data_IF_521486221331
#
_entry.id   IF_521486221331
#
_cell.length_a   1.000
_cell.length_b   1.000
_cell.length_c   1.000
_cell.angle_alpha   90.00
_cell.angle_beta   90.00
_cell.angle_gamma   90.00
#
_symmetry.space_group_name_H-M   'P 1'
#
loop_
_entity.id
_entity.type
_entity.pdbx_description
1 polymer ?
#
# COMPACT_ATOMS: atom_id res chain seq x y z
N UNK A 1 -14.96 45.63 64.07
CA UNK A 1 -15.06 46.92 63.23
C UNK A 1 -15.44 46.56 62.03
N UNK A 2 -15.91 46.28 61.36
CA UNK A 2 -17.89 46.74 61.30
C UNK A 2 -18.40 45.78 60.43
N UNK A 3 -18.92 44.85 60.56
CA UNK A 3 -20.24 44.28 60.38
C UNK A 3 -20.78 44.62 59.75
N UNK A 4 -21.31 44.25 58.33
CA UNK A 4 -22.59 44.23 57.61
C UNK A 4 -22.97 43.73 56.41
N UNK A 5 -24.12 42.77 56.81
CA UNK A 5 -24.91 41.48 55.85
C UNK A 5 -25.96 43.10 55.79
N UNK A 6 -27.17 42.22 55.30
CA UNK A 6 -27.46 42.01 53.60
C UNK A 6 -28.62 42.48 53.00
N UNK A 7 -28.91 42.55 51.54
CA UNK A 7 -30.27 42.72 51.54
C UNK A 7 -30.62 42.18 50.45
N UNK A 8 -31.87 41.47 50.25
CA UNK A 8 -33.11 40.36 49.75
C UNK A 8 -33.45 40.53 48.55
N UNK A 9 -33.56 39.91 48.18
CA UNK A 9 -34.29 39.48 46.94
C UNK A 9 -35.65 40.54 46.38
N UNK A 10 -35.90 40.51 45.16
CA UNK A 10 -37.34 40.15 44.35
C UNK A 10 -37.51 39.31 43.62
N UNK A 11 -37.90 38.10 43.52
CA UNK A 11 -38.61 37.12 42.77
C UNK A 11 -39.62 38.18 41.89
N UNK A 12 -39.60 37.68 40.49
CA UNK A 12 -40.68 37.71 39.62
C UNK A 12 -41.03 36.36 38.74
N UNK A 13 -41.94 36.07 37.98
CA UNK A 13 -42.47 34.87 37.69
C UNK A 13 -42.07 33.64 36.54
N UNK A 14 -42.27 32.73 36.86
CA UNK A 14 -42.31 31.44 35.79
C UNK A 14 -43.18 32.09 34.63
N UNK A 15 -42.38 31.90 33.28
CA UNK A 15 -43.72 31.91 32.16
C UNK A 15 -42.95 30.80 31.34
N UNK A 16 -43.84 30.26 30.46
CA UNK A 16 -43.09 28.80 30.62
C UNK A 16 -43.74 28.51 28.88
N UNK A 17 -42.53 28.72 27.87
CA UNK A 17 -42.99 28.37 26.53
C UNK A 17 -41.34 28.01 26.13
N UNK A 18 -41.27 26.58 26.66
CA UNK A 18 -39.96 25.73 25.96
C UNK A 18 -40.19 25.20 23.93
N UNK A 19 -40.18 25.97 23.29
CA UNK A 19 -39.58 25.66 22.24
C UNK A 19 -38.61 24.96 22.41
N UNK A 20 -38.49 23.56 22.14
CA UNK A 20 -37.17 22.68 21.92
C UNK A 20 -36.85 22.94 20.45
N UNK A 21 -35.27 23.14 20.76
CA UNK A 21 -34.45 23.05 19.87
C UNK A 21 -33.71 21.98 19.73
N UNK A 22 -34.22 21.06 18.72
CA UNK A 22 -33.77 20.11 18.10
C UNK A 22 -32.24 20.07 18.01
N UNK A 23 -31.23 19.19 18.26
CA UNK A 23 -30.64 19.18 18.18
C UNK A 23 -29.82 18.57 16.56
N UNK A 24 -28.01 19.54 16.02
CA UNK A 24 -28.53 19.39 14.76
C UNK A 24 -27.94 17.86 14.07
N UNK A 25 -29.23 17.55 13.25
CA UNK A 25 -29.22 16.21 12.66
C UNK A 25 -27.91 16.75 11.73
N UNK A 26 -26.80 15.59 12.47
CA UNK A 26 -25.69 15.12 11.49
C UNK A 26 -26.18 14.67 10.12
N UNK A 27 -26.38 15.21 8.93
CA UNK A 27 -26.92 14.50 7.40
C UNK A 27 -25.78 13.68 7.32
N UNK A 28 -25.75 12.56 8.01
CA UNK A 28 -25.58 11.37 7.24
C UNK A 28 -26.36 11.08 5.84
N UNK A 29 -25.36 11.54 4.70
CA UNK A 29 -26.19 11.37 3.60
C UNK A 29 -26.37 9.93 3.24
N UNK A 30 -27.84 9.29 3.11
CA UNK A 30 -27.99 7.97 3.26
C UNK A 30 -27.82 7.77 1.80
N UNK A 31 -27.26 6.21 1.59
CA UNK A 31 -26.67 5.94 0.65
C UNK A 31 -27.51 6.09 -0.93
N UNK A 32 -28.83 6.59 0.15
CA UNK A 32 -29.84 6.47 -1.17
C UNK A 32 -30.32 8.10 -1.66
N UNK A 33 -29.57 9.29 -1.01
CA UNK A 33 -30.13 10.53 -1.47
C UNK A 33 -28.67 10.86 -2.44
N UNK A 34 -27.02 10.00 -2.28
CA UNK A 34 -26.37 10.02 -3.27
C UNK A 34 -26.32 9.45 -4.70
N UNK A 35 -28.06 8.69 -4.52
CA UNK A 35 -28.24 8.24 -5.59
C UNK A 35 -29.00 8.30 -6.34
N UNK A 36 -29.71 9.05 -6.26
CA UNK A 36 -31.06 10.16 -6.51
C UNK A 36 -30.41 11.13 -7.69
N UNK A 37 -29.36 11.64 -8.30
CA UNK A 37 -28.89 12.26 -9.26
C UNK A 37 -28.81 10.99 -10.96
N UNK A 38 -29.09 9.94 -10.77
CA UNK A 38 -29.10 8.61 -12.21
C UNK A 38 -29.89 8.26 -12.24
N UNK A 39 -30.37 8.36 -13.64
CA UNK A 39 -31.60 7.29 -13.87
C UNK A 39 -31.66 5.74 -13.29
N UNK A 40 -32.11 5.40 -12.43
CA UNK A 40 -32.13 4.35 -11.57
C UNK A 40 -32.37 2.84 -12.76
N UNK A 41 -32.60 3.23 -13.79
CA UNK A 41 -32.98 1.95 -14.84
C UNK A 41 -31.55 1.68 -15.58
N UNK A 42 -30.87 2.53 -16.03
CA UNK A 42 -29.10 2.40 -16.19
C UNK A 42 -28.04 1.85 -15.46
N UNK A 43 -27.80 2.21 -14.00
CA UNK A 43 -27.36 1.75 -12.98
C UNK A 43 -27.40 -0.20 -13.04
N UNK A 44 -28.81 0.08 -12.34
CA UNK A 44 -29.40 -1.48 -12.32
C UNK A 44 -29.01 -2.26 -13.38
N UNK A 45 -29.31 -2.46 -14.65
CA UNK A 45 -28.42 -2.83 -15.80
C UNK A 45 -27.26 -3.22 -15.80
N UNK A 46 -26.34 -2.27 -15.73
CA UNK A 46 -24.64 -2.35 -15.51
C UNK A 46 -24.51 -3.24 -14.80
N UNK A 47 -24.87 -2.66 -12.94
CA UNK A 47 -24.89 -3.73 -12.40
C UNK A 47 -25.27 -5.31 -11.87
N UNK A 48 -26.63 -5.60 -12.92
CA UNK A 48 -27.22 -6.73 -12.98
C UNK A 48 -25.95 -7.51 -14.30
N UNK A 49 -25.55 -6.64 -15.03
CA UNK A 49 -24.91 -7.14 -16.25
C UNK A 49 -23.03 -7.38 -15.99
N UNK A 50 -22.70 -6.61 -14.95
CA UNK A 50 -21.47 -6.56 -14.62
C UNK A 50 -21.51 -8.24 -13.48
N UNK A 51 -22.71 -8.57 -12.56
CA UNK A 51 -22.50 -9.37 -11.51
C UNK A 51 -22.69 -10.49 -12.25
N UNK A 52 -23.77 -10.43 -13.03
CA UNK A 52 -24.11 -11.75 -14.01
C UNK A 52 -22.82 -12.70 -14.59
N UNK A 53 -21.65 -11.78 -15.04
CA UNK A 53 -20.73 -12.44 -16.64
C UNK A 53 -19.92 -12.77 -15.31
N UNK A 54 -19.34 -11.55 -14.53
CA UNK A 54 -18.32 -11.63 -13.16
C UNK A 54 -18.39 -12.28 -12.08
N UNK A 55 -19.77 -12.57 -11.70
CA UNK A 55 -19.94 -13.45 -10.20
C UNK A 55 -19.44 -15.03 -10.84
N UNK A 56 -19.82 -15.61 -12.02
CA UNK A 56 -18.99 -16.99 -11.81
C UNK A 56 -17.32 -17.17 -12.18
N UNK A 57 -17.00 -15.94 -13.27
CA UNK A 57 -15.49 -15.92 -13.25
C UNK A 57 -14.93 -15.82 -12.01
N UNK A 58 -15.36 -14.78 -11.03
CA UNK A 58 -15.02 -14.54 -9.73
C UNK A 58 -14.51 -15.59 -8.87
N UNK A 59 -15.88 -16.75 -9.17
CA UNK A 59 -16.01 -17.67 -8.40
C UNK A 59 -14.73 -18.64 -8.28
N UNK A 60 -14.44 -19.02 -10.28
CA UNK A 60 -13.36 -19.82 -10.60
C UNK A 60 -12.05 -19.37 -10.46
N UNK A 61 -12.50 -17.71 -10.56
CA UNK A 61 -10.58 -16.90 -9.97
C UNK A 61 -10.21 -17.13 -8.57
N UNK A 62 -11.21 -17.41 -7.87
CA UNK A 62 -11.21 -17.58 -6.22
C UNK A 62 -10.60 -18.93 -5.97
N UNK A 63 -11.25 -19.87 -6.49
CA UNK A 63 -10.51 -21.40 -6.82
C UNK A 63 -9.48 -21.55 -7.04
N UNK A 64 -8.95 -20.79 -7.92
CA UNK A 64 -7.40 -20.82 -8.66
C UNK A 64 -6.58 -20.21 -7.34
N UNK A 65 -7.15 -19.37 -7.02
CA UNK A 65 -6.15 -18.82 -6.01
C UNK A 65 -5.89 -19.59 -4.83
N UNK A 66 -6.80 -20.27 -4.36
CA UNK A 66 -6.98 -21.51 -3.43
C UNK A 66 -6.21 -22.39 -4.10
N UNK A 67 -6.21 -22.87 -5.10
CA UNK A 67 -5.54 -24.07 -5.57
C UNK A 67 -3.87 -23.77 -5.70
N UNK A 68 -3.62 -22.49 -5.93
CA UNK A 68 -2.00 -21.68 -6.05
C UNK A 68 -1.89 -22.03 -4.70
N UNK A 69 -2.44 -21.60 -3.59
CA UNK A 69 -1.93 -21.25 -2.54
C UNK A 69 -1.56 -22.55 -1.50
N UNK A 70 -2.63 -23.76 -2.03
CA UNK A 70 -2.36 -24.98 -1.75
C UNK A 70 -0.75 -25.27 -2.35
N UNK A 71 -0.94 -25.36 -3.41
CA UNK A 71 0.32 -25.72 -4.33
C UNK A 71 1.51 -24.60 -3.46
N UNK A 72 1.44 -23.32 -3.28
CA UNK A 72 2.76 -22.77 -2.34
C UNK A 72 2.84 -23.64 -1.00
N UNK A 73 2.21 -24.20 -0.48
CA UNK A 73 2.03 -25.36 0.71
C UNK A 73 3.09 -26.46 0.69
N UNK A 74 2.89 -26.86 -0.59
CA UNK A 74 3.89 -27.96 -0.72
C UNK A 74 4.92 -27.43 -1.16
N UNK A 75 5.15 -26.67 -1.82
CA UNK A 75 6.63 -25.96 -1.74
C UNK A 75 7.32 -25.62 -0.32
N UNK A 76 6.48 -24.79 0.94
CA UNK A 76 6.94 -24.53 2.49
C UNK A 76 7.78 -26.05 2.23
N UNK A 77 6.79 -27.17 2.78
CA UNK A 77 7.06 -28.86 3.17
C UNK A 77 8.51 -29.38 2.50
N UNK A 78 8.83 -28.69 1.17
CA UNK A 78 9.66 -28.96 0.53
C UNK A 78 11.06 -27.83 0.78
N UNK A 79 10.60 -26.81 2.20
CA UNK A 79 12.17 -26.35 2.86
C UNK A 79 11.94 -25.03 2.63
N UNK A 80 10.99 -24.53 1.10
CA UNK A 80 11.02 -23.43 0.97
C UNK A 80 10.14 -22.19 1.37
N UNK A 81 9.54 -22.44 2.70
CA UNK A 81 9.22 -21.66 3.45
C UNK A 81 9.55 -20.39 3.85
N UNK A 82 9.26 -19.21 4.35
CA UNK A 82 10.18 -17.91 4.80
C UNK A 82 10.13 -18.28 6.06
N UNK A 83 11.63 -17.46 6.57
CA UNK A 83 12.50 -17.69 7.44
C UNK A 83 12.60 -16.21 7.98
N UNK A 84 11.38 -15.67 8.68
CA UNK A 84 10.96 -14.38 9.15
C UNK A 84 12.07 -14.14 10.38
N UNK A 85 12.27 -13.14 11.08
CA UNK A 85 13.36 -12.97 11.79
C UNK A 85 12.18 -12.85 13.40
N UNK A 86 12.39 -13.39 14.62
CA UNK A 86 11.34 -12.83 15.71
C UNK A 86 10.75 -11.49 15.82
N UNK A 87 9.37 -11.68 15.98
CA UNK A 87 8.84 -10.36 15.93
C UNK A 87 7.61 -10.53 16.79
N UNK A 88 7.10 -9.82 17.06
CA UNK A 88 5.34 -9.39 17.78
C UNK A 88 4.77 -8.46 17.17
N UNK A 89 3.25 -8.78 17.59
CA UNK A 89 2.05 -8.26 17.07
C UNK A 89 2.16 -6.85 18.06
N UNK A 90 2.14 -6.13 17.44
CA UNK A 90 1.70 -4.63 18.49
C UNK A 90 0.69 -3.87 18.32
N UNK A 91 -0.28 -4.30 16.92
CA UNK A 91 -1.41 -3.76 17.04
C UNK A 91 -2.18 -5.04 15.93
N UNK A 92 -2.96 -5.04 16.42
CA UNK A 92 -4.13 -6.35 15.19
C UNK A 92 -5.49 -5.96 15.17
N UNK A 93 -5.91 -5.01 13.88
CA UNK A 93 -7.51 -4.53 13.52
C UNK A 93 -7.65 -6.18 12.66
N UNK A 94 -9.05 -5.90 12.06
CA UNK A 94 -9.32 -7.32 11.01
C UNK A 94 -8.74 -6.62 9.72
N UNK A 95 -8.33 -5.39 9.54
CA UNK A 95 -7.71 -5.60 7.99
C UNK A 95 -6.19 -5.51 8.11
N UNK A 96 -5.66 -5.30 9.42
CA UNK A 96 -4.04 -5.29 9.13
C UNK A 96 -3.17 -5.77 10.51
N UNK A 97 -2.09 -6.38 10.58
CA UNK A 97 -1.51 -6.08 11.63
C UNK A 97 -0.27 -5.38 11.75
N UNK A 98 0.52 -4.72 13.05
CA UNK A 98 2.03 -4.25 12.97
C UNK A 98 2.38 -4.71 13.74
N UNK A 99 3.76 -5.64 12.69
CA UNK A 99 4.64 -6.57 13.39
C UNK A 99 5.89 -5.29 13.76
N UNK A 100 6.53 -5.49 15.25
CA UNK A 100 7.72 -5.25 15.96
C UNK A 100 8.72 -5.70 15.89
N UNK A 101 9.86 -5.34 15.08
CA UNK A 101 10.80 -6.91 15.38
C UNK A 101 11.92 -5.45 16.42
N UNK A 102 13.06 -6.70 16.67
CA UNK A 102 13.81 -6.10 17.88
C UNK A 102 13.35 -5.99 19.44
N UNK A 103 14.24 -6.15 20.00
CA UNK A 103 13.77 -5.26 21.63
C UNK A 103 13.33 -4.21 21.72
N UNK A 104 12.20 -3.63 22.29
CA UNK A 104 11.45 -2.60 22.68
C UNK A 104 12.35 -1.51 23.07
N UNK A 105 13.58 -1.62 23.95
CA UNK A 105 14.73 -0.95 24.28
C UNK A 105 15.35 0.26 23.18
N UNK A 106 15.43 0.00 22.05
CA UNK A 106 16.58 0.08 20.99
C UNK A 106 16.04 1.47 21.14
N UNK A 107 16.65 1.94 21.20
CA UNK A 107 17.18 4.22 20.55
C UNK A 107 16.84 4.75 20.00
N UNK A 108 16.85 3.79 18.95
CA UNK A 108 16.55 3.38 17.32
C UNK A 108 15.59 4.36 17.33
N UNK A 109 15.41 5.06 15.67
CA UNK A 109 14.42 5.77 15.03
C UNK A 109 13.14 4.81 14.75
N UNK A 110 12.24 4.98 14.78
CA UNK A 110 11.27 3.54 14.32
C UNK A 110 11.13 3.69 12.86
N UNK A 111 11.21 2.94 12.25
CA UNK A 111 10.90 2.61 10.55
C UNK A 111 9.35 2.16 10.58
N UNK A 112 8.97 2.54 9.65
CA UNK A 112 7.09 1.54 9.61
C UNK A 112 7.49 1.08 7.96
N UNK A 113 7.67 0.12 7.73
CA UNK A 113 7.35 -0.07 6.90
C UNK A 113 6.21 -0.67 6.23
N UNK A 114 5.11 0.31 4.92
CA UNK A 114 3.96 -0.06 4.50
C UNK A 114 4.65 -1.35 3.51
N UNK A 115 3.90 -2.51 3.67
CA UNK A 115 4.36 -3.11 2.27
C UNK A 115 2.72 -3.08 1.71
N UNK A 116 3.13 -3.59 0.59
CA UNK A 116 2.15 -3.86 -0.39
C UNK A 116 0.98 -4.48 -0.42
N UNK A 117 0.03 -4.08 -0.51
CA UNK A 117 -1.37 -5.60 -0.16
C UNK A 117 -2.00 -6.45 -1.03
N UNK A 118 -0.87 -6.35 -2.67
CA UNK A 118 -1.80 -7.24 -3.47
C UNK A 118 -1.08 -8.62 -3.14
N UNK A 119 0.34 -8.69 -2.27
CA UNK A 119 0.96 -9.75 -1.76
C UNK A 119 1.57 -9.91 -0.12
N UNK A 120 2.26 -10.93 0.22
CA UNK A 120 1.96 -11.30 1.54
C UNK A 120 3.69 -10.51 1.81
N UNK A 121 2.98 -9.90 2.95
CA UNK A 121 4.38 -9.13 3.06
C UNK A 121 5.69 -9.76 4.08
N UNK A 122 5.82 -11.16 3.43
CA UNK A 122 6.97 -11.86 4.45
C UNK A 122 7.99 -11.24 3.30
N UNK A 123 7.94 -10.83 2.09
CA UNK A 123 9.08 -10.80 1.14
C UNK A 123 9.74 -9.55 1.44
N UNK A 124 9.57 -8.59 2.78
CA UNK A 124 10.63 -7.95 3.37
C UNK A 124 11.45 -9.07 4.58
N UNK A 125 11.25 -10.39 4.64
CA UNK A 125 12.04 -10.62 5.33
C UNK A 125 12.08 -12.46 5.28
N UNK A 126 12.30 -12.70 3.88
CA UNK A 126 11.97 -13.84 3.19
C UNK A 126 12.60 -14.74 3.77
N UNK A 127 14.16 -14.79 4.08
CA UNK A 127 15.01 -15.59 5.14
C UNK A 127 16.37 -14.63 5.49
N UNK A 128 17.23 -15.56 6.30
CA UNK A 128 18.27 -14.55 6.61
C UNK A 128 19.37 -14.04 5.82
N UNK A 129 19.58 -14.60 4.68
CA UNK A 129 20.19 -14.13 3.56
C UNK A 129 19.41 -13.24 2.27
N UNK A 130 18.00 -12.71 2.76
CA UNK A 130 17.12 -12.25 2.13
C UNK A 130 16.53 -11.08 2.63
N UNK A 131 16.59 -10.31 3.69
CA UNK A 131 15.80 -9.89 4.35
C UNK A 131 16.65 -8.14 4.48
N UNK A 132 15.66 -7.13 4.26
CA UNK A 132 15.70 -5.74 4.22
C UNK A 132 15.94 -5.38 6.14
N UNK A 133 14.63 -6.16 6.41
CA UNK A 133 14.37 -6.23 8.00
C UNK A 133 15.43 -6.34 8.99
N UNK A 134 16.03 -7.60 8.53
CA UNK A 134 17.40 -8.02 9.19
C UNK A 134 18.41 -6.91 9.34
N UNK A 135 18.54 -6.20 8.36
CA UNK A 135 19.96 -5.18 7.89
C UNK A 135 19.49 -3.90 8.82
N UNK A 136 18.40 -3.46 8.74
CA UNK A 136 17.82 -2.64 8.93
C UNK A 136 17.77 -2.56 11.07
N UNK A 137 17.51 -3.77 11.20
CA UNK A 137 17.72 -3.96 12.81
C UNK A 137 19.54 -4.01 13.34
N UNK A 138 20.14 -4.54 12.20
CA UNK A 138 21.87 -4.71 12.46
C UNK A 138 22.11 -3.14 12.21
N UNK A 139 21.41 -2.42 12.00
CA UNK A 139 21.90 -0.84 12.24
C UNK A 139 21.10 -0.43 13.32
N UNK A 140 20.70 -1.53 13.97
CA UNK A 140 19.98 -0.63 15.64
C UNK A 140 18.74 0.10 14.87
N UNK A 141 18.05 0.51 14.06
CA UNK A 141 16.67 0.86 14.08
C UNK A 141 15.51 -0.17 14.07
N UNK A 142 14.61 0.72 14.78
CA UNK A 142 13.42 0.27 15.73
C UNK A 142 12.62 -0.20 14.24
N UNK A 143 12.22 -1.65 13.86
CA UNK A 143 11.47 -2.21 12.67
C UNK A 143 10.03 -2.22 13.30
N UNK A 144 9.43 -1.55 11.91
CA UNK A 144 7.38 -2.31 12.32
C UNK A 144 7.14 -2.10 10.99
N UNK A 145 6.32 -3.58 10.88
CA UNK A 145 6.05 -4.04 9.46
C UNK A 145 4.39 -3.96 9.17
N UNK A 146 3.77 -2.75 8.68
CA UNK A 146 2.35 -2.88 8.34
C UNK A 146 2.11 -4.15 7.43
N UNK A 147 1.39 -5.23 7.88
CA UNK A 147 1.17 -6.84 7.13
C UNK A 147 -0.47 -6.71 6.71
N UNK A 148 -0.88 -6.37 6.05
CA UNK A 148 -2.05 -6.29 5.07
C UNK A 148 -2.80 -7.98 5.51
N UNK A 149 -4.74 -7.75 6.09
CA UNK A 149 -4.57 -8.97 5.60
C UNK A 149 -5.68 -9.33 4.86
N UNK A 150 -5.80 -10.26 4.42
CA UNK A 150 -7.39 -10.82 3.52
C UNK A 150 -8.65 -10.05 4.17
N UNK A 151 -8.71 -9.38 3.03
CA UNK A 151 -9.84 -8.48 3.13
C UNK A 151 -11.16 -9.33 3.27
N UNK A 152 -12.44 -8.74 4.14
CA UNK A 152 -13.55 -9.40 4.48
C UNK A 152 -14.29 -8.95 3.16
N UNK A 153 -15.58 -9.15 3.25
CA UNK A 153 -17.01 -8.64 2.59
C UNK A 153 -16.89 -6.92 3.22
N UNK A 154 -16.72 -6.44 4.18
CA UNK A 154 -17.00 -5.70 4.68
C UNK A 154 -15.92 -4.76 4.42
N UNK A 155 -15.04 -4.91 3.54
CA UNK A 155 -13.83 -4.10 3.38
C UNK A 155 -14.09 -3.54 1.60
N UNK A 156 -14.98 -4.11 1.10
CA UNK A 156 -15.41 -3.80 -0.62
C UNK A 156 -15.75 -2.25 -0.81
N UNK A 157 -15.70 -1.40 -0.05
CA UNK A 157 -15.47 -0.02 -0.74
C UNK A 157 -14.36 0.17 0.21
N UNK A 158 -13.04 0.03 0.81
CA UNK A 158 -12.12 0.38 1.14
C UNK A 158 -11.27 0.96 -0.02
N UNK A 159 -10.77 2.42 -0.24
CA UNK A 159 -10.80 2.82 -1.15
C UNK A 159 -9.10 3.41 -0.68
N UNK A 160 -8.51 4.27 -1.24
CA UNK A 160 -7.25 5.09 -0.91
C UNK A 160 -7.27 5.21 0.30
N UNK A 161 -8.57 6.08 0.91
CA UNK A 161 -8.54 7.05 1.69
C UNK A 161 -8.48 6.12 3.07
N UNK A 162 -9.37 5.00 2.71
CA UNK A 162 -9.21 4.03 4.17
C UNK A 162 -7.80 3.33 4.42
N UNK A 163 -6.91 2.53 3.09
CA UNK A 163 -5.52 2.93 3.55
C UNK A 163 -4.74 3.49 4.27
N UNK A 164 -5.26 5.02 3.24
CA UNK A 164 -4.54 6.11 4.57
C UNK A 164 -4.67 6.01 5.71
N UNK A 165 -5.70 5.95 6.09
CA UNK A 165 -6.59 6.03 7.63
C UNK A 165 -5.68 4.72 8.39
N UNK A 166 -5.71 3.58 7.64
CA UNK A 166 -5.16 2.56 8.51
C UNK A 166 -3.27 2.52 8.68
N UNK A 167 -2.81 3.56 7.54
CA UNK A 167 -1.51 3.63 7.82
C UNK A 167 -1.55 4.95 9.00
N UNK A 168 -2.24 5.51 9.03
CA UNK A 168 -2.58 6.42 10.15
C UNK A 168 -2.08 5.72 11.44
N UNK A 169 -3.36 4.25 11.90
CA UNK A 169 -3.46 4.25 13.27
C UNK A 169 -1.98 3.33 13.33
N UNK A 170 -1.30 2.61 12.34
CA UNK A 170 -0.17 2.32 12.38
C UNK A 170 1.32 3.12 13.01
N UNK A 171 0.86 4.47 12.37
CA UNK A 171 1.89 5.58 13.12
C UNK A 171 1.56 6.00 14.23
N UNK A 172 0.56 5.92 14.66
CA UNK A 172 0.11 5.95 15.93
C UNK A 172 0.93 4.91 16.61
N UNK A 173 0.39 3.87 16.70
CA UNK A 173 0.99 2.71 17.07
C UNK A 173 2.25 2.43 17.14
N UNK A 174 3.15 3.12 16.51
CA UNK A 174 4.94 3.23 16.70
C UNK A 174 5.67 3.93 17.63
N UNK A 175 4.57 4.77 18.26
CA UNK A 175 4.53 5.50 19.71
C UNK A 175 5.77 6.99 19.13
N UNK A 176 6.73 7.15 17.92
CA UNK A 176 7.18 8.16 17.54
C UNK A 176 6.92 8.44 16.38
N UNK A 177 7.59 9.33 15.46
CA UNK A 177 6.69 10.09 14.07
C UNK A 177 8.15 8.88 13.56
N UNK A 178 7.53 7.90 12.55
CA UNK A 178 8.80 7.10 11.92
C UNK A 178 8.44 7.46 10.62
N UNK A 179 10.07 7.11 10.53
CA UNK A 179 10.53 6.93 8.60
C UNK A 179 9.55 6.09 7.88
N UNK A 180 8.92 6.45 6.95
CA UNK A 180 7.87 5.46 6.49
C UNK A 180 8.96 5.09 4.88
N UNK A 181 8.68 3.76 4.86
CA UNK A 181 9.51 3.04 4.16
C UNK A 181 8.61 1.90 3.12
N UNK A 182 8.40 2.16 1.58
CA UNK A 182 7.83 1.36 1.30
C UNK A 182 8.07 1.30 -0.39
N UNK A 183 7.55 -0.23 -0.60
CA UNK A 183 8.28 -0.97 -2.21
C UNK A 183 6.94 -0.93 -2.96
N UNK A 184 7.15 -0.55 -4.40
CA UNK A 184 5.69 -0.67 -5.34
C UNK A 184 4.56 0.12 -4.67
N UNK A 185 3.67 -0.48 -4.94
CA UNK A 185 1.99 -0.18 -4.61
C UNK A 185 1.84 0.54 -2.92
N UNK A 186 2.76 -0.08 -2.14
CA UNK A 186 3.04 0.03 -0.72
C UNK A 186 3.65 1.30 -0.10
N UNK A 187 4.74 1.59 -1.57
CA UNK A 187 5.78 3.09 -1.47
C UNK A 187 4.28 3.99 -1.73
N UNK A 188 3.91 3.70 -2.66
CA UNK A 188 2.61 4.75 -2.89
C UNK A 188 2.13 5.13 -2.23
N UNK A 189 1.34 4.44 -1.14
CA UNK A 189 0.25 4.54 -0.14
C UNK A 189 1.06 5.17 1.14
N UNK A 190 2.21 4.97 0.92
CA UNK A 190 3.47 5.74 1.82
C UNK A 190 3.21 7.43 1.51
N UNK A 191 3.31 7.22 0.54
CA UNK A 191 3.31 8.66 -0.16
C UNK A 191 2.00 9.52 -0.14
N UNK A 192 1.25 8.80 -0.16
CA UNK A 192 -0.29 9.26 -0.45
C UNK A 192 -0.62 9.64 1.62
N UNK A 193 0.14 8.88 2.63
CA UNK A 193 0.30 9.34 3.55
C UNK A 193 1.05 10.35 3.75
N UNK A 194 2.09 10.69 3.38
CA UNK A 194 3.44 11.65 4.00
C UNK A 194 2.47 12.76 3.16
N UNK A 195 2.41 12.87 2.25
CA UNK A 195 2.06 13.96 1.43
C UNK A 195 0.64 14.48 2.26
N UNK A 196 -0.20 13.80 2.76
CA UNK A 196 -1.77 14.14 3.90
C UNK A 196 -1.02 14.85 4.97
N UNK A 197 -0.22 14.18 5.47
CA UNK A 197 0.29 14.03 7.32
C UNK A 197 1.82 14.48 6.94
N UNK A 198 2.42 15.40 6.15
CA UNK A 198 3.41 15.56 6.39
C UNK A 198 4.00 15.57 7.97
N UNK A 199 3.26 16.27 8.64
CA UNK A 199 4.33 16.32 10.26
C UNK A 199 3.82 14.66 11.05
N UNK A 200 3.48 14.14 10.71
CA UNK A 200 3.69 12.60 11.00
C UNK A 200 4.60 11.97 10.58
N UNK A 201 5.80 11.76 9.63
CA UNK A 201 6.77 11.61 9.28
C UNK A 201 7.98 12.26 9.17
N UNK A 202 8.90 11.35 9.74
CA UNK A 202 10.41 11.94 9.75
C UNK A 202 11.16 11.88 8.65
N UNK A 203 10.57 10.59 7.73
CA UNK A 203 10.91 10.74 6.19
C UNK A 203 10.24 10.05 5.64
N UNK A 204 10.67 9.85 4.24
CA UNK A 204 9.91 8.69 3.55
C UNK A 204 11.05 8.06 2.26
N UNK A 205 11.05 6.99 2.40
CA UNK A 205 12.25 6.23 1.74
C UNK A 205 11.13 5.12 0.91
N UNK A 206 11.18 5.51 -0.88
CA UNK A 206 10.75 4.64 -1.71
C UNK A 206 11.50 3.94 -2.56
N UNK A 207 10.93 2.64 -2.64
CA UNK A 207 11.83 1.72 -3.06
C UNK A 207 10.90 1.40 -4.80
N UNK A 208 11.20 1.23 -5.78
CA UNK A 208 10.37 1.25 -6.95
C UNK A 208 8.88 1.43 -7.39
N UNK A 209 8.48 2.52 -6.95
CA UNK A 209 7.16 2.91 -6.09
C UNK A 209 7.02 3.93 -6.93
N UNK A 210 5.58 3.73 -7.88
CA UNK A 210 5.48 4.94 -8.86
C UNK A 210 4.18 5.46 -8.33
N UNK A 211 4.43 6.92 -8.59
CA UNK A 211 4.44 8.05 -7.81
C UNK A 211 3.75 9.16 -9.16
N UNK A 212 3.62 8.88 -10.11
CA UNK A 212 3.50 9.15 -11.82
C UNK A 212 3.05 8.20 -12.88
N UNK A 213 1.87 8.48 -12.79
CA UNK A 213 0.87 7.16 -13.61
C UNK A 213 0.69 7.64 -15.20
N UNK A 214 1.28 8.80 -15.88
CA UNK A 214 1.59 8.86 -17.23
C UNK A 214 1.13 8.11 -18.36
N UNK A 215 0.68 8.39 -19.73
CA UNK A 215 1.31 7.32 -20.62
C UNK A 215 2.67 6.93 -21.09
N UNK A 216 3.63 7.67 -20.50
CA UNK A 216 5.29 6.71 -20.38
C UNK A 216 5.42 6.16 -19.01
N UNK A 217 4.15 6.24 -17.76
CA UNK A 217 4.35 5.80 -16.55
C UNK A 217 4.61 4.14 -16.75
N UNK A 218 5.12 3.11 -17.56
CA UNK A 218 5.33 1.86 -17.72
C UNK A 218 4.35 0.87 -18.56
N UNK A 219 4.24 -0.04 -17.97
CA UNK A 219 3.95 -1.35 -18.85
C UNK A 219 2.06 -1.60 -18.47
N UNK A 220 2.04 -0.54 -17.50
CA UNK A 220 0.65 -0.66 -16.97
C UNK A 220 -0.44 0.35 -17.52
N UNK A 221 0.12 1.36 -18.04
CA UNK A 221 -0.23 2.58 -18.72
C UNK A 221 -1.38 2.08 -19.87
N UNK A 222 -1.39 1.07 -20.51
CA UNK A 222 -1.43 0.74 -22.17
C UNK A 222 -2.27 -0.32 -22.15
N UNK A 223 -2.47 -0.84 -20.71
CA UNK A 223 -3.68 -1.99 -20.29
C UNK A 223 -4.89 -1.58 -19.97
N UNK A 224 -4.23 -0.41 -18.89
CA UNK A 224 -5.18 0.22 -17.57
C UNK A 224 -5.94 1.42 -19.23
N UNK A 225 -5.42 1.94 -20.33
CA UNK A 225 -6.11 2.75 -21.22
C UNK A 225 -7.09 1.80 -22.01
N UNK A 226 -6.85 0.47 -22.20
CA UNK A 226 -7.56 -0.38 -23.05
C UNK A 226 -8.94 -0.84 -22.36
N UNK A 227 -8.58 -0.90 -20.78
CA UNK A 227 -9.77 -1.71 -19.78
C UNK A 227 -11.11 -0.97 -19.80
N UNK A 228 -12.11 -1.37 -19.70
CA UNK A 228 -13.32 -1.02 -19.50
C UNK A 228 -13.20 -0.43 -17.73
N UNK A 229 -14.42 0.95 -17.55
CA UNK A 229 -14.70 1.34 -15.82
C UNK A 229 -13.61 0.22 -15.08
N UNK A 230 -13.16 0.93 -14.22
CA UNK A 230 -12.76 -0.06 -12.90
C UNK A 230 -13.66 -0.20 -11.99
N UNK A 231 -14.88 0.28 -12.16
CA UNK A 231 -15.78 0.45 -11.58
C UNK A 231 -16.53 -1.12 -11.37
N UNK A 232 -16.79 -1.20 -12.69
CA UNK A 232 -17.51 -2.80 -13.08
C UNK A 232 -16.76 -3.87 -12.27
N UNK A 233 -15.20 -3.58 -11.94
CA UNK A 233 -14.38 -4.84 -11.00
C UNK A 233 -14.92 -4.65 -9.50
N UNK A 234 -15.14 -3.31 -9.38
CA UNK A 234 -16.02 -3.22 -8.10
C UNK A 234 -17.60 -3.95 -7.82
N UNK A 235 -18.09 -3.73 -8.77
CA UNK A 235 -19.22 -3.97 -8.63
C UNK A 235 -19.54 -5.43 -9.34
N UNK A 236 -18.71 -6.15 -10.10
CA UNK A 236 -18.79 -7.26 -10.46
C UNK A 236 -18.41 -8.40 -9.34
N UNK A 237 -17.19 -8.02 -8.85
CA UNK A 237 -16.33 -8.96 -7.72
C UNK A 237 -16.49 -8.65 -6.25
N UNK A 238 -16.84 -7.39 -6.25
CA UNK A 238 -16.35 -6.77 -4.51
C UNK A 238 -15.27 -6.73 -4.44
N UNK A 239 -14.73 -8.09 -3.84
CA UNK A 239 -13.08 -8.38 -3.85
C UNK A 239 -12.64 -8.96 -5.07
N UNK A 240 -11.61 -8.44 -5.60
CA UNK A 240 -10.91 -8.64 -6.57
C UNK A 240 -10.04 -9.98 -6.51
N UNK A 241 -10.41 -10.94 -7.07
CA UNK A 241 -9.73 -12.15 -6.78
C UNK A 241 -7.45 -11.59 -7.21
N UNK A 242 -6.67 -12.33 -6.34
CA UNK A 242 -5.84 -12.28 -6.82
C UNK A 242 -4.67 -12.58 -7.63
N UNK A 243 -5.61 -13.98 -8.13
CA UNK A 243 -5.05 -14.33 -9.38
C UNK A 243 -5.60 -13.87 -10.86
N UNK A 244 -6.30 -12.72 -10.25
CA UNK A 244 -7.03 -11.45 -11.89
C UNK A 244 -6.01 -11.10 -11.61
N UNK A 245 -5.40 -10.10 -10.70
CA UNK A 245 -4.37 -9.36 -10.06
C UNK A 245 -2.82 -9.87 -11.44
N UNK A 246 -2.70 -10.92 -10.52
CA UNK A 246 -1.79 -11.92 -11.09
C UNK A 246 -1.46 -11.49 -13.01
N UNK A 247 -2.65 -12.34 -13.52
CA UNK A 247 -3.13 -12.36 -14.71
C UNK A 247 -3.02 -11.15 -15.43
N UNK A 248 -3.39 -10.21 -14.98
CA UNK A 248 -3.49 -8.31 -15.65
C UNK A 248 -1.89 -8.26 -15.43
N UNK A 249 -1.35 -8.24 -14.41
CA UNK A 249 0.47 -7.99 -14.29
C UNK A 249 0.81 -8.74 -15.13
N UNK A 250 0.81 -10.00 -15.18
CA UNK A 250 1.92 -10.78 -16.57
C UNK A 250 1.39 -10.53 -17.94
N UNK A 251 0.16 -10.03 -18.45
CA UNK A 251 -0.83 -9.49 -19.66
C UNK A 251 0.45 -7.97 -19.50
N UNK A 252 0.12 -7.18 -18.49
CA UNK A 252 1.08 -6.20 -18.73
C UNK A 252 2.47 -5.90 -18.93
N UNK A 253 3.18 -6.38 -17.90
CA UNK A 253 4.88 -6.69 -18.36
C UNK A 253 5.06 -8.38 -18.75
N UNK A 254 4.63 -9.03 -20.04
CA UNK A 254 4.88 -10.49 -20.18
C UNK A 254 6.61 -10.65 -20.28
N UNK A 255 7.17 -9.68 -20.35
CA UNK A 255 8.99 -9.97 -20.28
C UNK A 255 8.99 -10.44 -18.89
N UNK A 256 8.70 -9.47 -18.36
CA UNK A 256 9.10 -9.65 -16.77
C UNK A 256 8.55 -10.97 -15.88
N UNK A 257 7.19 -10.78 -16.09
CA UNK A 257 6.46 -11.89 -14.93
C UNK A 257 6.41 -13.06 -15.90
N UNK A 258 6.75 -13.14 -17.01
CA UNK A 258 6.31 -14.78 -17.61
C UNK A 258 7.99 -14.76 -18.16
N UNK A 259 8.54 -14.33 -19.02
CA UNK A 259 9.84 -14.78 -20.32
C UNK A 259 10.85 -15.11 -18.89
N UNK A 260 10.89 -13.52 -18.43
CA UNK A 260 12.24 -13.21 -17.66
C UNK A 260 12.13 -14.53 -16.80
N UNK A 261 11.36 -14.62 -15.90
CA UNK A 261 10.86 -15.59 -14.83
C UNK A 261 11.71 -16.95 -15.09
N UNK A 262 11.74 -17.46 -16.42
CA UNK A 262 12.00 -18.72 -16.44
C UNK A 262 12.87 -18.96 -17.09
N UNK A 263 13.55 -17.80 -18.05
CA UNK A 263 14.76 -17.45 -18.11
C UNK A 263 15.76 -17.11 -17.13
N UNK A 264 15.82 -16.35 -16.06
CA UNK A 264 16.28 -16.52 -14.80
C UNK A 264 16.38 -18.00 -13.91
N UNK A 265 15.58 -18.79 -14.14
CA UNK A 265 15.59 -20.03 -13.38
C UNK A 265 17.10 -20.81 -13.77
N UNK A 266 17.38 -20.85 -15.15
CA UNK A 266 18.15 -21.25 -15.51
C UNK A 266 20.07 -20.88 -14.98
N UNK A 267 19.49 -19.23 -14.51
CA UNK A 267 21.26 -18.21 -14.11
C UNK A 267 20.90 -18.95 -12.83
N UNK A 268 19.69 -18.63 -11.81
CA UNK A 268 19.67 -19.15 -10.57
C UNK A 268 20.60 -20.16 -10.15
N UNK A 269 20.43 -21.43 -11.21
CA UNK A 269 20.70 -22.51 -11.07
C UNK A 269 22.07 -22.20 -10.98
N UNK A 270 22.79 -21.82 -12.16
CA UNK A 270 23.92 -21.86 -11.87
C UNK A 270 25.11 -21.40 -11.31
N UNK A 271 24.38 -20.01 -10.44
CA UNK A 271 25.02 -19.08 -9.97
C UNK A 271 24.78 -19.34 -8.05
N UNK A 272 24.16 -20.45 -7.79
CA UNK A 272 23.99 -21.19 -6.78
C UNK A 272 22.48 -20.71 -5.83
N UNK A 273 22.00 -19.63 -6.67
CA UNK A 273 20.70 -18.99 -6.07
C UNK A 273 19.43 -19.73 -6.52
N UNK A 274 19.43 -20.96 -6.72
CA UNK A 274 18.08 -21.45 -7.13
C UNK A 274 17.03 -21.38 -5.86
N UNK A 275 17.65 -21.82 -4.58
CA UNK A 275 16.44 -21.97 -3.43
C UNK A 275 15.80 -20.21 -3.39
N UNK A 276 16.88 -19.25 -3.49
CA UNK A 276 15.97 -17.55 -3.67
C UNK A 276 14.92 -17.33 -4.49
N UNK A 277 15.38 -18.08 -5.76
CA UNK A 277 14.25 -18.20 -7.02
C UNK A 277 13.66 -18.56 -6.32
N UNK A 278 13.55 -20.19 -5.94
CA UNK A 278 12.12 -20.73 -5.54
C UNK A 278 11.11 -19.60 -4.48
N UNK A 279 12.22 -19.95 -3.78
CA UNK A 279 11.43 -19.09 -2.69
C UNK A 279 10.67 -17.83 -3.20
N UNK A 280 11.28 -16.75 -3.99
CA UNK A 280 10.27 -15.72 -4.82
C UNK A 280 9.35 -16.51 -5.52
N UNK A 281 9.81 -17.27 -6.17
CA UNK A 281 8.21 -18.20 -7.36
C UNK A 281 7.19 -18.43 -5.89
N UNK A 282 7.81 -19.45 -4.72
CA UNK A 282 6.73 -19.91 -3.70
C UNK A 282 5.74 -18.42 -3.27
N UNK A 283 6.41 -17.41 -3.31
CA UNK A 283 5.43 -15.90 -2.23
C UNK A 283 5.08 -15.45 -3.70
N UNK A 284 5.13 -15.84 -5.19
CA UNK A 284 4.32 -15.24 -6.13
C UNK A 284 3.24 -15.92 -6.35
N UNK A 285 2.76 -17.09 -5.56
CA UNK A 285 1.64 -17.93 -5.07
C UNK A 285 0.89 -17.46 -4.16
N UNK A 286 1.09 -16.65 -3.32
CA UNK A 286 0.52 -15.80 -2.50
C UNK A 286 -0.13 -14.51 -2.37
N UNK A 287 -0.96 -14.56 -3.51
CA UNK A 287 -2.02 -13.45 -3.32
C UNK A 287 -2.75 -12.91 -2.98
N UNK A 288 -3.12 -11.82 -2.34
CA UNK A 288 -3.71 -11.18 -1.76
C UNK A 288 -5.28 -10.55 -2.20
N UNK A 289 -6.42 -10.65 -2.44
CA UNK A 289 -7.68 -10.59 -2.63
C UNK A 289 -7.14 -8.87 -2.65
N UNK A 290 -8.04 -7.95 -3.08
CA UNK A 290 -8.10 -6.72 -3.30
C UNK A 290 -9.18 -5.95 -2.65
N UNK A 291 -9.76 -5.14 -1.86
CA UNK A 291 -11.00 -4.43 -2.82
C UNK A 291 -11.26 -3.74 -3.65
N UNK A 292 -12.31 -3.64 -4.47
CA UNK A 292 -12.67 -3.62 -5.49
C UNK A 292 -12.55 -1.92 -5.75
N UNK A 293 -13.15 -1.49 -4.60
CA UNK A 293 -12.80 0.09 -4.33
C UNK A 293 -11.50 0.16 -4.72
N UNK A 294 -10.77 -0.40 -3.84
CA UNK A 294 -8.98 0.03 -3.88
C UNK A 294 -8.54 0.12 -5.14
N UNK A 295 -9.27 -1.23 -5.85
CA UNK A 295 -8.15 -1.34 -7.83
C UNK A 295 -8.94 -0.83 -8.36
N UNK A 296 -10.48 0.02 -8.17
CA UNK A 296 -11.08 1.05 -8.82
C UNK A 296 -10.13 2.40 -8.63
N UNK A 297 -9.92 2.37 -7.56
CA UNK A 297 -9.10 4.23 -7.13
C UNK A 297 -7.52 3.95 -7.81
N UNK A 298 -6.76 3.00 -7.66
CA UNK A 298 -5.56 2.87 -8.54
C UNK A 298 -5.78 3.40 -9.88
N UNK A 299 -7.11 2.27 -10.60
CA UNK A 299 -7.20 2.02 -11.62
C UNK A 299 -7.43 4.12 -12.27
N UNK A 300 -8.51 4.50 -11.89
CA UNK A 300 -8.97 5.24 -12.73
C UNK A 300 -8.40 6.74 -12.07
N UNK A 301 -8.53 7.06 -10.20
CA UNK A 301 -7.20 8.33 -10.04
C UNK A 301 -5.71 8.27 -9.86
N UNK A 302 -5.20 7.01 -10.20
CA UNK A 302 -4.29 7.11 -10.27
C UNK A 302 -3.66 6.81 -12.14
N UNK A 303 -3.48 5.22 -12.70
CA UNK A 303 -3.27 5.26 -13.87
C UNK A 303 -4.13 6.13 -14.72
N UNK A 304 -5.41 6.06 -15.00
CA UNK A 304 -5.91 6.96 -16.12
C UNK A 304 -6.14 8.63 -15.57
N UNK A 305 -6.07 8.51 -14.28
CA UNK A 305 -6.42 10.69 -14.59
C UNK A 305 -4.75 11.13 -13.88
N UNK A 306 -3.90 10.32 -13.06
CA UNK A 306 -2.50 10.77 -12.74
C UNK A 306 -3.05 12.06 -11.51
N UNK A 307 -4.24 12.02 -10.79
CA UNK A 307 -4.24 12.65 -9.98
C UNK A 307 -3.66 13.06 -9.07
N UNK A 308 -2.72 11.73 -8.12
CA UNK A 308 -1.26 12.11 -7.80
C UNK A 308 -0.20 13.03 -7.87
N UNK A 309 -0.13 12.61 -9.24
CA UNK A 309 1.19 13.69 -10.07
C UNK A 309 0.78 15.03 -10.25
N UNK A 310 -0.67 15.30 -10.32
CA UNK A 310 -1.06 16.53 -11.05
C UNK A 310 -1.33 17.06 -9.63
N UNK A 311 -1.46 16.70 -8.19
CA UNK A 311 -1.81 17.44 -7.08
C UNK A 311 -3.30 17.62 -7.09
N UNK A 312 -4.17 16.45 -7.57
CA UNK A 312 -5.61 16.58 -7.83
C UNK A 312 -6.05 15.33 -7.32
N UNK A 313 -5.28 14.46 -6.52
CA UNK A 313 -6.25 13.56 -5.69
C UNK A 313 -6.35 13.85 -4.31
N UNK A 314 -8.01 13.51 -3.85
CA UNK A 314 -8.19 13.95 -2.43
C UNK A 314 -8.33 12.87 -1.81
N UNK A 315 -7.66 13.27 -0.84
CA UNK A 315 -7.23 12.38 0.47
C UNK A 315 -7.49 12.64 1.42
N UNK A 316 -9.06 12.41 2.70
CA UNK A 316 -9.41 12.92 3.64
C UNK A 316 -10.06 14.46 3.26
N UNK A 317 -10.39 14.63 2.53
CA UNK A 317 -11.31 16.20 2.07
C UNK A 317 -9.72 16.98 1.89
N UNK A 318 -8.66 16.35 1.73
CA UNK A 318 -7.19 17.56 1.46
C UNK A 318 -6.83 16.79 -0.17
N UNK A 319 -6.54 18.17 -0.93
CA UNK A 319 -5.98 17.49 -1.94
C UNK A 319 -4.55 17.17 -1.85
N UNK A 320 -4.03 16.15 -2.40
CA UNK A 320 -2.12 15.91 -2.46
C UNK A 320 -1.73 15.38 -3.41
N UNK A 321 -0.34 15.44 -3.17
CA UNK A 321 0.64 15.62 -4.42
C UNK A 321 1.80 16.05 -4.11
N UNK A 322 2.43 16.17 -4.98
CA UNK A 322 4.08 16.82 -5.68
C UNK A 322 4.29 17.69 -4.30
N UNK A 323 3.52 19.17 -4.01
CA UNK A 323 3.78 19.66 -3.80
C UNK A 323 3.23 19.84 -2.02
N UNK A 324 2.38 19.00 -1.70
CA UNK A 324 2.32 18.66 -0.07
C UNK A 324 3.41 17.58 0.41
N UNK A 325 4.44 17.39 -0.13
CA UNK A 325 5.19 16.17 -0.08
C UNK A 325 5.93 16.77 0.05
N UNK A 326 6.03 17.21 1.78
CA UNK A 326 7.62 18.00 2.17
C UNK A 326 8.17 17.58 3.31
N UNK A 327 8.22 16.15 3.46
CA UNK A 327 9.40 15.28 4.16
C UNK A 327 10.15 15.05 3.59
N UNK A 328 11.29 14.66 4.41
CA UNK A 328 12.78 14.42 3.12
C UNK A 328 11.91 13.17 2.10
N UNK A 329 12.76 13.08 1.92
CA UNK A 329 12.31 11.83 0.31
C UNK A 329 13.47 11.27 -0.18
N UNK A 330 13.92 10.16 -0.08
CA UNK A 330 14.46 9.12 -1.07
C UNK A 330 13.49 7.98 -1.88
N UNK A 331 14.02 8.40 -2.95
CA UNK A 331 13.88 7.33 -4.21
C UNK A 331 14.94 6.27 -4.46
N UNK A 332 14.57 5.09 -4.66
CA UNK A 332 15.14 3.76 -5.39
C UNK A 332 14.66 3.60 -6.30
N UNK A 333 15.58 3.58 -7.81
CA UNK A 333 14.97 3.46 -8.88
C UNK A 333 16.09 2.42 -9.61
N UNK A 334 15.15 1.26 -10.53
CA UNK A 334 15.74 0.61 -11.24
C UNK A 334 15.53 1.04 -12.45
N UNK A 335 16.53 1.82 -13.51
CA UNK A 335 16.30 2.27 -14.90
C UNK A 335 15.53 1.15 -16.02
N UNK A 336 16.20 -0.03 -15.62
CA UNK A 336 16.05 -0.95 -16.56
C UNK A 336 14.60 -1.78 -16.14
N UNK A 337 13.79 -1.61 -15.20
CA UNK A 337 12.38 -1.80 -14.80
C UNK A 337 11.55 -1.49 -16.05
N UNK A 338 10.63 -2.56 -16.46
CA UNK A 338 9.67 -2.36 -17.46
C UNK A 338 8.49 -2.25 -16.77
N UNK A 339 8.03 -2.85 -15.12
CA UNK A 339 7.07 -2.56 -14.46
C UNK A 339 6.80 -1.30 -14.21
N UNK A 340 7.93 -0.77 -13.71
CA UNK A 340 7.95 0.78 -12.82
C UNK A 340 9.26 1.31 -13.44
N UNK A 341 9.20 1.89 -14.80
CA UNK A 341 10.28 2.14 -15.01
C UNK A 341 10.35 3.64 -13.96
N UNK A 342 11.71 4.17 -14.14
CA UNK A 342 12.36 5.62 -13.56
C UNK A 342 11.59 6.70 -14.30
N UNK A 343 10.75 6.35 -15.37
CA UNK A 343 9.35 7.58 -15.53
C UNK A 343 8.02 7.63 -14.90
N UNK A 344 8.27 6.97 -14.65
CA UNK A 344 6.67 6.79 -13.41
C UNK A 344 7.40 7.10 -11.84
N UNK A 345 8.34 7.57 -11.69
CA UNK A 345 8.94 8.46 -10.28
C UNK A 345 9.19 9.43 -10.45
N UNK A 346 10.48 9.72 -11.41
CA UNK A 346 11.29 10.28 -11.43
C UNK A 346 10.39 12.27 -11.41
N UNK A 347 9.39 12.01 -12.03
CA UNK A 347 8.46 13.39 -12.53
C UNK A 347 8.25 14.05 -11.26
N UNK A 348 7.79 13.31 -10.52
CA UNK A 348 6.93 13.27 -8.91
C UNK A 348 8.02 13.82 -7.90
N UNK A 349 9.35 13.27 -7.98
CA UNK A 349 10.41 12.89 -7.50
C UNK A 349 11.14 14.78 -7.49
N UNK A 350 11.22 14.92 -8.73
CA UNK A 350 11.48 16.29 -8.82
C UNK A 350 10.33 17.21 -8.65
N UNK A 351 8.76 17.10 -8.66
CA UNK A 351 7.93 18.03 -8.49
C UNK A 351 7.88 18.47 -6.93
N UNK A 352 8.40 17.26 -6.00
CA UNK A 352 7.88 17.17 -4.91
C UNK A 352 8.31 18.52 -4.37
N UNK A 353 7.58 18.95 -3.05
CA UNK A 353 8.10 20.68 -2.47
C UNK A 353 9.54 19.90 -1.02
N UNK A 354 9.31 18.05 -1.46
CA UNK A 354 10.70 18.12 -0.11
C UNK A 354 11.75 18.90 -0.12
N UNK A 355 12.26 19.48 0.55
CA UNK A 355 13.68 19.89 1.07
C UNK A 355 14.89 19.12 0.88
N UNK A 356 14.57 17.84 1.08
CA UNK A 356 15.63 17.17 0.90
C UNK A 356 15.45 15.75 -0.08
N UNK A 357 16.20 15.87 -0.92
CA UNK A 357 15.52 14.64 -1.87
C UNK A 357 16.62 13.87 -2.28
N UNK A 358 16.93 12.99 -2.60
CA UNK A 358 17.82 11.88 -2.79
C UNK A 358 17.39 10.55 -3.69
N UNK A 359 18.27 10.34 -4.64
CA UNK A 359 17.56 9.26 -5.78
C UNK A 359 18.54 8.17 -5.76
N UNK A 360 18.77 7.15 -5.59
CA UNK A 360 19.19 5.57 -5.58
C UNK A 360 19.25 5.17 -6.82
N UNK A 361 20.26 4.37 -7.40
CA UNK A 361 20.08 3.37 -9.00
C UNK A 361 20.25 2.22 -7.98
N UNK A 362 19.58 0.96 -8.21
CA UNK A 362 19.62 -0.09 -8.31
C UNK A 362 19.88 -0.32 -9.79
N UNK A 363 20.82 -1.31 -10.53
CA UNK A 363 21.13 -1.25 -11.82
C UNK A 363 20.53 -3.07 -11.53
N UNK A 364 19.62 -3.78 -11.22
CA UNK A 364 18.68 -4.67 -10.92
C UNK A 364 19.82 -6.47 -11.05
N UNK A 365 19.38 -7.02 -10.55
CA UNK A 365 20.31 -8.23 -10.80
C UNK A 365 19.64 -9.59 -11.54
N UNK A 366 20.36 -10.48 -11.33
CA UNK A 366 19.45 -11.93 -12.47
C UNK A 366 19.53 -12.76 -11.22
N UNK A 367 18.55 -13.82 -11.19
CA UNK A 367 18.70 -15.22 -9.93
C UNK A 367 17.52 -14.33 -8.74
N UNK A 368 16.77 -13.81 -8.92
CA UNK A 368 15.68 -13.52 -8.43
C UNK A 368 14.14 -13.53 -8.36
N UNK A 369 14.54 -13.98 -9.80
CA UNK A 369 13.20 -14.66 -10.40
C UNK A 369 12.22 -13.88 -11.17
N UNK A 370 12.27 -12.51 -10.56
CA UNK A 370 11.82 -11.05 -10.70
C UNK A 370 12.19 -9.89 -10.30
N UNK A 371 12.61 -9.23 -11.88
CA UNK A 371 13.57 -8.03 -11.49
C UNK A 371 13.15 -7.23 -10.64
N UNK A 372 11.91 -6.71 -10.38
CA UNK A 372 11.25 -6.03 -9.07
C UNK A 372 11.13 -5.79 -7.82
N UNK A 373 11.46 -7.32 -8.15
CA UNK A 373 11.44 -8.03 -6.32
C UNK A 373 13.05 -7.65 -6.33
N UNK A 374 14.10 -8.03 -7.11
CA UNK A 374 15.48 -8.18 -7.08
C UNK A 374 15.99 -6.95 -6.16
N UNK A 375 15.32 -5.59 -5.82
CA UNK A 375 15.96 -5.16 -4.92
C UNK A 375 15.67 -5.36 -3.70
N UNK A 376 14.98 -5.57 -3.47
CA UNK A 376 14.29 -6.10 -1.59
C UNK A 376 14.81 -7.68 -1.47
N UNK A 377 15.41 -8.48 -2.76
CA UNK A 377 15.88 -9.83 -2.00
C UNK A 377 17.61 -10.16 -2.32
N UNK A 378 17.56 -9.29 -3.66
CA UNK A 378 18.71 -9.87 -4.39
C UNK A 378 20.12 -9.51 -3.85
N UNK A 379 20.91 -10.30 -3.61
CA UNK A 379 22.53 -9.89 -3.17
C UNK A 379 23.05 -8.83 -2.67
N UNK A 380 22.98 -8.41 -4.10
CA UNK A 380 23.34 -7.05 -4.82
C UNK A 380 22.82 -5.71 -4.33
N UNK A 381 21.58 -5.91 -4.16
CA UNK A 381 20.72 -5.19 -3.76
C UNK A 381 20.87 -4.73 -1.97
N UNK A 382 20.91 -6.03 -1.31
CA UNK A 382 21.43 -6.13 0.18
C UNK A 382 22.77 -5.42 0.44
N UNK A 383 23.73 -6.03 -0.22
CA UNK A 383 24.95 -5.97 -0.04
C UNK A 383 25.25 -4.27 -0.58
N UNK A 384 24.65 -3.22 -1.43
CA UNK A 384 25.48 -2.16 -1.93
C UNK A 384 24.19 -1.38 -2.22
N UNK A 385 23.01 -1.66 -2.43
CA UNK A 385 21.80 -0.46 -2.10
C UNK A 385 21.41 -0.14 -0.94
N UNK A 386 21.21 -1.43 0.06
CA UNK A 386 20.61 -1.35 1.38
C UNK A 386 21.53 -0.69 1.77
N UNK A 387 22.59 -0.80 2.46
CA UNK A 387 23.79 0.23 3.33
C UNK A 387 23.23 1.77 2.72
N UNK A 388 22.97 2.51 1.58
CA UNK A 388 23.03 3.84 1.45
C UNK A 388 21.30 4.36 1.84
N UNK A 389 20.43 2.81 1.20
CA UNK A 389 19.35 3.37 2.51
C UNK A 389 19.08 3.45 3.65
N UNK A 390 19.92 2.51 4.50
CA UNK A 390 19.93 2.76 6.14
C UNK A 390 20.18 3.87 6.39
N UNK A 391 21.51 3.97 5.88
CA UNK A 391 22.00 5.22 6.24
C UNK A 391 21.21 6.51 5.90
N UNK A 392 20.79 6.51 5.01
CA UNK A 392 20.07 7.97 4.73
C UNK A 392 18.80 8.00 5.94
N UNK A 393 17.99 6.81 6.38
CA UNK A 393 17.29 6.41 6.95
C UNK A 393 17.51 6.80 8.44
N UNK A 394 18.71 6.13 8.66
CA UNK A 394 19.25 6.11 10.07
C UNK A 394 19.44 7.91 10.43
N UNK A 395 19.62 8.88 9.54
CA UNK A 395 19.81 10.27 9.73
C UNK A 395 18.47 10.82 9.59
N UNK A 396 17.63 10.79 9.56
CA UNK A 396 16.27 11.35 9.46
C UNK A 396 15.30 11.18 10.93
#
# INVERSE_FOLDING_TARGET
MDIQRPRTSPTLPLDVHRKGREPPRSRSQTFEELVAGQPWGVRNQRWLAARSVLGPVGATLRSADSLRRAQGRLLDRAGLAPQPAPSRIQLATPAFRLRSYGQATGAGRPVLIVAAPIKRAYIWDLGPNASPIRLLLDAGLAVHLLEWLDPSPADVDAGLDRYVERISAAVDATGDTPVLLGHSLGGTLAALFCARYPQRAAGLALVEAPLHFGSDAGAFAPVVAASPPAEWLQEGFGLVPGVFLDVVTAAAAPREFVFERYADLWTSAMSGRLRLHLQVLRWTMDECALPGRLVADVVEQLYRKDRFHRGELVIDGSRVGPMTLTVPLLNVIDPLDDAIPATAITPFHEAAASPHKALLEYRGERGTALRHIGVLVGPGALTATWPQVIDWVANR
#
